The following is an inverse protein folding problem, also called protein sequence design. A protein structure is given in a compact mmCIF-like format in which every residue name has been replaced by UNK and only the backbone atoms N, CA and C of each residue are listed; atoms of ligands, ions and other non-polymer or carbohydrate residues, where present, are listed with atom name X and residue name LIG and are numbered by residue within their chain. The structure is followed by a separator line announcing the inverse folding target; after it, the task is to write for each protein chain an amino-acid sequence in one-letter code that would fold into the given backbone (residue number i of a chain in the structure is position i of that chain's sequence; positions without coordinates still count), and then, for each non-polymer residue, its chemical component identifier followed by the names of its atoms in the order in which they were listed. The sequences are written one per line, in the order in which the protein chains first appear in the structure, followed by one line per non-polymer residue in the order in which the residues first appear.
data_IF_394914064055
#
_entry.id   IF_394914064055
#
_cell.length_a   1.000
_cell.length_b   1.000
_cell.length_c   1.000
_cell.angle_alpha   90.00
_cell.angle_beta   90.00
_cell.angle_gamma   90.00
#
_symmetry.space_group_name_H-M   'P 1'
#
loop_
_entity.id
_entity.type
_entity.pdbx_description
1 polymer ?
#
# COMPACT_ATOMS: atom_id res chain seq x y z
N UNK A 1 35.46 -10.88 -1.94
CA UNK A 1 34.33 -12.29 -2.12
C UNK A 1 33.50 -11.99 -1.51
N UNK A 2 33.95 -13.01 -0.25
CA UNK A 2 32.85 -13.25 0.99
C UNK A 2 31.67 -12.53 1.33
N UNK A 3 32.44 -11.18 1.94
CA UNK A 3 31.42 -10.07 1.85
C UNK A 3 30.20 -9.47 0.96
N UNK A 4 30.56 -9.88 -0.08
CA UNK A 4 29.66 -9.67 -1.28
C UNK A 4 28.67 -10.80 -1.05
N UNK A 5 29.33 -11.42 -0.89
CA UNK A 5 28.27 -13.09 -1.07
C UNK A 5 27.67 -13.11 0.43
N UNK A 6 27.91 -12.78 1.28
CA UNK A 6 26.88 -12.42 2.96
C UNK A 6 26.45 -11.47 2.50
N UNK A 7 25.92 -10.39 2.23
CA UNK A 7 25.43 -9.31 1.95
C UNK A 7 24.22 -9.63 1.14
N UNK A 8 24.58 -10.41 -0.36
CA UNK A 8 23.74 -10.71 -1.12
C UNK A 8 22.50 -11.67 -0.78
N UNK A 9 23.06 -12.73 0.51
CA UNK A 9 22.30 -13.72 1.32
C UNK A 9 21.53 -13.00 2.07
N UNK A 10 22.21 -11.88 3.04
CA UNK A 10 21.18 -11.32 3.64
C UNK A 10 20.41 -10.37 3.28
N UNK A 11 20.44 -9.53 1.96
CA UNK A 11 19.20 -8.66 0.85
C UNK A 11 18.09 -10.21 1.36
N UNK A 12 18.54 -11.29 0.08
CA UNK A 12 17.39 -12.19 -0.36
C UNK A 12 17.02 -12.42 0.92
N UNK A 13 17.44 -12.58 2.41
CA UNK A 13 16.64 -13.25 3.55
C UNK A 13 15.82 -12.15 4.14
N UNK A 14 16.34 -11.05 4.08
CA UNK A 14 15.53 -10.09 4.93
C UNK A 14 14.27 -9.60 3.75
N UNK A 15 14.42 -9.21 2.83
CA UNK A 15 13.87 -9.02 1.67
C UNK A 15 12.66 -9.80 1.42
N UNK A 16 12.87 -11.32 1.93
CA UNK A 16 11.99 -12.73 2.18
C UNK A 16 11.02 -11.83 3.12
N UNK A 17 11.96 -11.93 4.47
CA UNK A 17 10.97 -11.86 5.79
C UNK A 17 10.19 -9.94 5.41
N UNK A 18 10.55 -9.17 5.24
CA UNK A 18 9.94 -8.09 4.78
C UNK A 18 8.51 -8.18 4.13
N UNK A 19 8.74 -8.92 3.11
CA UNK A 19 8.12 -9.26 1.78
C UNK A 19 6.97 -10.14 3.04
N UNK A 20 6.85 -10.88 3.73
CA UNK A 20 6.15 -11.86 4.38
C UNK A 20 5.71 -10.84 5.81
N UNK A 21 5.92 -10.26 6.58
CA UNK A 21 5.71 -9.40 7.22
C UNK A 21 5.50 -8.22 6.95
N UNK A 22 4.47 -7.87 5.49
CA UNK A 22 4.08 -7.13 4.64
C UNK A 22 5.02 -5.87 5.30
N UNK A 23 6.24 -5.19 5.60
CA UNK A 23 7.08 -4.08 6.86
C UNK A 23 7.88 -3.88 5.64
N UNK A 24 7.26 -2.39 4.91
CA UNK A 24 8.46 -1.02 4.48
C UNK A 24 9.84 -1.52 4.41
N UNK A 25 10.26 -0.78 6.39
CA UNK A 25 11.02 -0.65 7.10
C UNK A 25 11.88 -2.19 6.89
N UNK A 26 11.46 -2.94 6.84
CA UNK A 26 12.27 -4.38 6.90
C UNK A 26 12.59 -4.54 5.08
N UNK A 27 12.39 -4.31 4.43
CA UNK A 27 12.37 -4.42 2.74
C UNK A 27 13.23 -3.04 2.55
N UNK A 28 12.85 -1.80 3.17
CA UNK A 28 14.13 -1.02 3.32
C UNK A 28 15.70 -1.38 3.74
N UNK A 29 15.69 -2.12 4.63
CA UNK A 29 16.85 -2.13 5.31
C UNK A 29 17.17 -3.57 4.42
N UNK A 30 16.66 -4.14 4.16
CA UNK A 30 17.28 -5.56 3.04
C UNK A 30 17.73 -4.49 1.69
N UNK A 31 16.99 -3.11 1.13
CA UNK A 31 17.86 -2.93 0.18
C UNK A 31 19.09 -1.77 0.50
N UNK A 32 19.04 -1.32 1.72
CA UNK A 32 20.96 -1.16 2.34
C UNK A 32 22.07 -1.92 2.26
N UNK A 33 21.43 -3.63 2.67
CA UNK A 33 22.61 -4.50 2.23
C UNK A 33 22.49 -4.54 1.18
N UNK A 34 21.54 -4.89 0.05
CA UNK A 34 22.13 -4.78 -1.48
C UNK A 34 22.77 -3.49 -1.87
N UNK A 35 22.79 -2.36 -1.71
CA UNK A 35 23.27 -1.41 -1.91
C UNK A 35 25.00 -1.28 -1.85
N UNK A 36 25.24 -2.10 -0.29
CA UNK A 36 26.64 -2.19 0.14
C UNK A 36 27.15 -2.77 -0.47
N UNK A 37 26.59 -4.19 -1.07
CA UNK A 37 27.17 -5.44 -2.17
C UNK A 37 27.44 -4.76 -3.56
N UNK A 38 26.86 -4.11 -4.05
CA UNK A 38 26.83 -3.27 -5.30
C UNK A 38 28.23 -2.44 -5.33
N UNK A 39 27.93 -1.65 -4.28
CA UNK A 39 29.14 -0.58 -3.79
C UNK A 39 30.79 -1.37 -3.85
N UNK A 40 30.59 -2.83 -3.17
CA UNK A 40 31.87 -3.17 -2.90
C UNK A 40 32.14 -4.15 -4.64
N UNK A 41 30.96 -4.36 -5.16
CA UNK A 41 31.38 -4.91 -6.30
C UNK A 41 32.41 -3.71 -7.08
N UNK A 42 31.40 -2.38 -7.54
CA UNK A 42 31.88 -1.57 -7.82
C UNK A 42 33.96 -1.19 -8.33
N UNK A 43 33.62 -1.28 -6.45
CA UNK A 43 35.41 -1.11 -5.98
C UNK A 43 35.66 -2.14 -6.47
N UNK A 44 35.72 -3.55 -6.00
CA UNK A 44 36.41 -4.50 -6.81
C UNK A 44 36.32 -4.52 -8.09
N UNK A 45 35.60 -4.17 -8.89
CA UNK A 45 35.82 -4.30 -10.84
C UNK A 45 36.69 -3.38 -11.00
N UNK A 46 36.60 -1.77 -10.42
CA UNK A 46 37.24 -0.71 -10.35
C UNK A 46 39.20 -1.18 -10.22
N UNK A 47 38.97 -1.72 -9.04
CA UNK A 47 40.61 -1.77 -8.76
C UNK A 47 40.93 -2.81 -9.95
N UNK A 48 40.74 -4.11 -10.10
CA UNK A 48 40.96 -4.81 -9.94
C UNK A 48 40.92 -4.63 -12.04
N UNK A 49 40.22 -4.21 -13.04
CA UNK A 49 41.02 -3.34 -13.97
C UNK A 49 41.86 -2.64 -13.98
N UNK A 50 42.07 -1.76 -13.42
CA UNK A 50 43.12 -1.08 -13.19
C UNK A 50 44.34 -1.92 -12.65
N UNK A 51 44.35 -2.84 -11.73
CA UNK A 51 45.20 -3.53 -11.72
C UNK A 51 45.81 -4.54 -12.98
N UNK A 52 45.06 -4.88 -13.33
CA UNK A 52 45.36 -5.84 -14.61
C UNK A 52 45.53 -5.37 -15.98
N UNK A 53 44.44 -4.60 -15.92
CA UNK A 53 45.31 -3.83 -17.54
C UNK A 53 45.52 -2.61 -17.82
N UNK A 54 46.41 -1.87 -16.78
CA UNK A 54 47.44 -0.76 -16.48
C UNK A 54 46.94 0.26 -16.41
N UNK A 55 47.54 1.30 -16.33
CA UNK A 55 47.75 2.72 -16.07
C UNK A 55 46.20 3.67 -16.73
N UNK A 56 45.81 3.23 -18.07
CA UNK A 56 45.02 3.54 -18.80
C UNK A 56 43.64 2.95 -18.47
N UNK A 57 43.43 2.33 -17.64
CA UNK A 57 42.27 1.58 -16.98
C UNK A 57 41.67 2.40 -15.56
N UNK A 58 43.04 2.98 -15.12
CA UNK A 58 42.27 3.92 -13.78
C UNK A 58 40.87 4.86 -13.41
N UNK A 59 40.82 5.25 -14.93
CA UNK A 59 39.55 5.93 -14.75
C UNK A 59 38.44 5.10 -14.69
N UNK A 60 38.50 3.45 -14.67
CA UNK A 60 37.24 2.61 -14.57
C UNK A 60 36.43 2.74 -13.30
N UNK A 61 37.89 3.04 -12.48
CA UNK A 61 37.44 2.36 -10.82
C UNK A 61 36.48 4.03 -10.58
N UNK A 62 36.72 5.55 -10.95
CA UNK A 62 35.50 6.32 -11.01
C UNK A 62 34.25 6.59 -11.94
N UNK A 63 34.65 5.76 -12.94
CA UNK A 63 33.08 5.63 -13.78
C UNK A 63 32.33 4.44 -12.72
N UNK A 64 33.00 3.01 -12.79
CA UNK A 64 32.42 2.18 -11.65
C UNK A 64 31.48 2.79 -10.53
N UNK A 65 32.11 3.68 -9.53
CA UNK A 65 31.35 4.27 -8.82
C UNK A 65 30.54 5.61 -9.16
N UNK A 66 30.52 6.19 -9.81
CA UNK A 66 29.74 6.95 -10.85
C UNK A 66 28.28 6.29 -11.00
N UNK A 67 28.51 4.75 -11.51
CA UNK A 67 27.62 4.35 -11.97
C UNK A 67 26.76 3.56 -10.78
N UNK A 68 27.77 3.12 -9.70
CA UNK A 68 26.83 2.62 -8.53
C UNK A 68 26.12 3.47 -7.74
N UNK A 69 26.47 5.17 -8.04
CA UNK A 69 26.24 6.20 -6.91
C UNK A 69 24.76 6.65 -7.84
N UNK A 70 24.57 6.36 -9.22
CA UNK A 70 23.58 6.65 -9.45
C UNK A 70 21.93 6.06 -9.12
N UNK A 71 22.76 4.24 -9.21
CA UNK A 71 22.12 3.01 -8.64
C UNK A 71 21.73 3.09 -7.21
N UNK A 72 22.30 3.72 -6.44
CA UNK A 72 21.76 3.63 -5.24
C UNK A 72 21.39 4.82 -4.77
N UNK A 73 21.30 6.00 -5.83
CA UNK A 73 20.45 7.26 -5.17
C UNK A 73 18.97 7.02 -6.09
N UNK A 74 18.62 6.20 -6.92
CA UNK A 74 17.64 5.68 -7.36
C UNK A 74 16.99 4.72 -6.59
N UNK A 75 17.94 3.93 -5.60
CA UNK A 75 16.67 3.21 -4.42
C UNK A 75 16.59 4.02 -3.55
N UNK A 76 17.21 4.83 -3.02
CA UNK A 76 17.38 5.64 -2.06
C UNK A 76 15.99 6.64 -2.40
N UNK A 77 15.81 7.38 -3.53
CA UNK A 77 14.57 7.70 -4.21
C UNK A 77 13.77 7.01 -3.86
N UNK A 78 13.47 6.11 -4.27
CA UNK A 78 12.36 5.13 -4.75
C UNK A 78 11.68 4.81 -3.21
N UNK A 79 12.78 4.70 -1.79
CA UNK A 79 12.29 4.21 -0.60
C UNK A 79 11.85 5.19 -0.06
N UNK A 80 12.44 6.91 -0.31
CA UNK A 80 11.84 8.35 0.09
C UNK A 80 10.59 8.55 -0.07
N UNK A 81 10.45 7.95 -1.50
CA UNK A 81 9.18 8.64 -1.77
C UNK A 81 8.23 7.17 -1.22
N UNK A 82 8.23 6.26 -1.06
CA UNK A 82 7.35 5.37 -0.68
C UNK A 82 6.91 5.57 0.84
N UNK A 83 8.04 5.94 1.60
CA UNK A 83 7.70 6.35 3.36
C UNK A 83 7.15 8.09 3.24
N UNK A 84 7.59 8.56 2.22
CA UNK A 84 6.52 9.81 2.07
C UNK A 84 5.28 9.73 2.10
N UNK A 85 5.00 8.51 1.16
CA UNK A 85 3.66 7.96 0.64
C UNK A 85 2.91 8.05 2.19
N UNK A 86 3.78 7.37 2.62
CA UNK A 86 2.88 6.25 3.92
C UNK A 86 2.78 7.68 5.01
N UNK A 87 3.33 8.30 5.42
CA UNK A 87 3.39 9.65 5.99
C UNK A 87 2.48 10.76 5.70
N UNK A 88 2.54 10.61 4.46
CA UNK A 88 0.98 12.00 3.86
C UNK A 88 -0.29 11.18 3.59
N UNK A 89 -0.71 9.89 4.42
CA UNK A 89 -1.64 9.24 4.32
C UNK A 89 -1.76 9.11 2.79
N UNK A 90 -1.20 8.65 1.59
CA UNK A 90 -1.64 8.39 0.59
C UNK A 90 -2.52 7.09 0.45
N UNK A 91 -3.55 7.32 -0.46
CA UNK A 91 -4.63 6.11 -0.80
C UNK A 91 -4.31 4.79 -1.08
N UNK A 92 -4.51 3.33 -0.72
CA UNK A 92 -4.16 2.50 -1.24
C UNK A 92 -4.24 2.46 -3.13
N UNK A 93 -3.76 1.49 -3.89
CA UNK A 93 -4.15 1.77 -5.32
C UNK A 93 -5.19 1.30 -5.55
N UNK A 94 -5.86 1.89 -6.55
CA UNK A 94 -6.95 1.87 -7.27
C UNK A 94 -7.67 0.49 -7.27
N UNK A 95 -6.88 0.08 -7.92
CA UNK A 95 -7.23 -1.79 -8.02
C UNK A 95 -7.68 -2.44 -6.39
N UNK A 96 -7.53 -1.78 -5.63
CA UNK A 96 -7.51 -2.12 -3.92
C UNK A 96 -8.50 -1.73 -3.71
N UNK A 97 -8.88 -0.42 -3.83
CA UNK A 97 -10.21 0.62 -3.43
C UNK A 97 -11.03 -0.65 -4.27
N UNK A 98 -10.95 -0.85 -5.27
CA UNK A 98 -12.11 -1.36 -6.14
C UNK A 98 -12.50 -2.83 -5.21
N UNK A 99 -11.10 -3.20 -4.82
CA UNK A 99 -11.56 -4.61 -4.17
C UNK A 99 -12.44 -4.80 -2.69
N UNK A 100 -12.28 -3.51 -2.68
CA UNK A 100 -13.00 -3.42 -0.59
C UNK A 100 -14.79 -2.48 -1.91
N UNK A 101 -14.97 -1.54 -2.64
CA UNK A 101 -15.83 -1.40 -2.67
C UNK A 101 -16.69 -2.76 -3.21
N UNK A 102 -15.87 -3.73 -3.83
CA UNK A 102 -16.81 -4.85 -3.92
C UNK A 102 -17.32 -5.69 -3.11
N UNK A 103 -16.50 -5.67 -2.00
CA UNK A 103 -16.54 -5.99 -0.77
C UNK A 103 -17.97 -5.65 0.33
N UNK A 104 -18.22 -3.89 0.27
CA UNK A 104 -19.13 -3.29 0.59
C UNK A 104 -20.05 -3.53 -0.24
N UNK A 105 -20.34 -4.02 -1.35
CA UNK A 105 -21.52 -4.12 -2.01
C UNK A 105 -22.24 -5.15 -1.87
N UNK A 106 -21.15 -6.08 -1.47
CA UNK A 106 -21.54 -7.80 -1.51
C UNK A 106 -23.06 -7.82 -0.57
N UNK A 107 -23.29 -7.35 -0.09
CA UNK A 107 -24.95 -7.30 0.89
C UNK A 107 -25.62 -6.63 0.26
N UNK A 108 -26.77 -7.16 -0.49
CA UNK A 108 -27.86 -6.23 -1.09
C UNK A 108 -28.80 -5.28 -0.07
N UNK A 109 -28.47 -5.20 1.35
CA UNK A 109 -28.92 -4.24 1.82
C UNK A 109 -28.10 -3.04 1.99
N UNK A 110 -26.79 -3.04 1.41
CA UNK A 110 -25.74 -1.73 1.35
C UNK A 110 -26.24 -1.22 -0.08
N UNK A 111 -26.40 0.44 -0.22
CA UNK A 111 -26.57 0.94 -1.29
C UNK A 111 -25.21 2.23 -1.04
N UNK A 112 -25.34 2.36 -2.62
CA UNK A 112 -23.95 4.11 -2.20
C UNK A 112 -22.96 3.61 -1.65
N UNK A 113 -22.23 2.57 -1.39
CA UNK A 113 -20.80 3.08 -0.78
C UNK A 113 -20.26 4.15 -0.94
N UNK A 114 -19.48 5.30 -0.40
CA UNK A 114 -19.41 6.33 -0.89
C UNK A 114 -17.97 7.06 0.33
N UNK A 115 -17.66 8.19 0.06
CA UNK A 115 -16.70 8.79 0.95
C UNK A 115 -15.34 7.77 1.55
N UNK A 116 -15.30 6.41 0.55
CA UNK A 116 -14.03 5.46 0.49
C UNK A 116 -12.56 6.64 1.13
N UNK A 117 -12.10 5.86 2.06
CA UNK A 117 -10.88 6.38 2.57
C UNK A 117 -9.98 5.33 2.94
N UNK A 118 -8.93 5.44 2.58
CA UNK A 118 -7.71 4.09 2.74
C UNK A 118 -6.41 4.55 3.19
N UNK A 119 -5.82 4.41 3.56
CA UNK A 119 -4.24 4.25 3.78
C UNK A 119 -3.70 3.44 4.58
N UNK A 120 -2.31 3.38 4.61
CA UNK A 120 -1.40 2.24 5.46
C UNK A 120 -0.87 2.94 6.42
N UNK A 121 -0.93 2.07 7.23
CA UNK A 121 -0.39 2.57 8.50
C UNK A 121 0.49 1.00 9.15
N UNK A 122 1.94 0.99 8.81
CA UNK A 122 2.85 0.16 8.96
C UNK A 122 2.89 -0.75 7.71
N UNK A 123 2.49 -2.34 8.47
CA UNK A 123 1.97 -3.22 7.76
C UNK A 123 0.54 -3.81 8.21
N UNK A 124 -0.56 -2.73 8.16
CA UNK A 124 -1.61 -2.71 8.68
C UNK A 124 -2.24 -1.82 7.47
N UNK A 125 -3.58 -2.02 7.19
CA UNK A 125 -4.71 -1.46 6.22
C UNK A 125 -5.62 -0.67 7.16
N UNK A 126 -6.05 1.05 6.98
CA UNK A 126 -6.94 1.17 7.52
C UNK A 126 -8.01 1.79 6.78
N UNK A 127 -9.54 1.59 6.52
CA UNK A 127 -10.49 1.76 5.83
C UNK A 127 -11.40 2.34 6.36
N UNK A 128 -11.71 3.39 6.05
CA UNK A 128 -13.34 4.19 6.26
C UNK A 128 -14.23 4.33 5.39
N UNK A 129 -15.35 4.06 5.53
CA UNK A 129 -16.63 4.01 3.85
C UNK A 129 -17.78 4.36 4.57
N UNK A 130 -19.10 5.03 4.34
CA UNK A 130 -20.07 5.28 4.40
C UNK A 130 -20.69 4.28 3.52
N UNK A 131 -21.96 3.41 3.81
CA UNK A 131 -22.72 3.06 3.50
C UNK A 131 -24.45 3.57 3.53
N UNK A 132 -25.00 3.22 2.45
CA UNK A 132 -26.42 3.76 3.24
C UNK A 132 -27.39 2.66 3.18
N UNK A 133 -28.18 2.76 3.89
CA UNK A 133 -29.15 1.38 4.54
C UNK A 133 -30.69 2.06 4.38
N UNK A 134 -31.22 0.76 4.42
CA UNK A 134 -32.76 1.11 4.97
C UNK A 134 -32.92 2.17 5.41
N UNK A 135 -33.71 3.47 5.57
CA UNK A 135 -34.07 4.29 7.17
C UNK A 135 -34.87 3.47 7.83
N UNK A 136 -35.69 2.67 7.94
CA UNK A 136 -36.62 1.75 8.79
C UNK A 136 -35.60 0.38 9.29
N UNK A 137 -34.44 -0.06 8.74
CA UNK A 137 -33.78 -0.73 8.91
C UNK A 137 -33.42 -0.21 10.75
N UNK A 138 -33.67 -1.58 11.68
CA UNK A 138 -33.25 -1.54 13.18
C UNK A 138 -31.38 -1.57 13.26
N UNK A 139 -31.65 -0.90 14.47
CA UNK A 139 -30.07 -0.74 14.78
C UNK A 139 -29.31 -2.07 15.25
N UNK A 140 -29.97 -2.89 15.71
CA UNK A 140 -29.06 -4.35 15.49
C UNK A 140 -29.14 -5.01 14.29
N UNK A 141 -29.77 -4.49 13.21
CA UNK A 141 -29.47 -5.08 12.08
C UNK A 141 -28.57 -4.35 10.86
N UNK A 142 -28.41 -3.09 11.17
CA UNK A 142 -27.33 -2.07 10.96
C UNK A 142 -26.20 -3.00 11.60
N UNK A 143 -25.99 -2.32 12.40
CA UNK A 143 -24.68 -3.21 13.06
C UNK A 143 -23.99 -4.59 12.73
N UNK A 144 -25.22 -5.52 12.82
CA UNK A 144 -24.91 -7.01 12.26
C UNK A 144 -24.33 -6.93 10.77
N UNK A 145 -24.68 -6.01 10.27
CA UNK A 145 -24.51 -5.62 8.63
C UNK A 145 -22.58 -5.18 8.94
N UNK A 146 -22.65 -4.25 9.54
CA UNK A 146 -21.33 -3.59 9.75
C UNK A 146 -20.58 -4.92 10.23
N UNK A 147 -20.61 -5.72 11.28
CA UNK A 147 -19.97 -6.83 11.97
C UNK A 147 -19.50 -7.80 10.15
N UNK A 148 -20.65 -8.14 9.04
CA UNK A 148 -20.38 -8.97 8.22
C UNK A 148 -19.46 -8.38 7.75
N UNK A 149 -19.29 -7.17 7.43
CA UNK A 149 -18.32 -6.31 6.34
C UNK A 149 -16.94 -6.22 6.71
N UNK A 150 -17.06 -6.15 7.76
CA UNK A 150 -15.77 -5.67 8.70
C UNK A 150 -14.95 -7.26 8.61
N UNK A 151 -15.53 -8.36 8.91
CA UNK A 151 -15.18 -9.56 9.20
C UNK A 151 -14.49 -9.94 7.59
N UNK A 152 -15.19 -9.79 6.72
CA UNK A 152 -14.93 -9.81 5.23
C UNK A 152 -13.77 -8.78 4.80
N UNK A 153 -13.67 -7.97 5.14
CA UNK A 153 -12.40 -6.62 4.99
C UNK A 153 -11.11 -7.58 5.67
N UNK A 154 -11.43 -8.39 7.29
CA UNK A 154 -10.66 -8.29 8.07
C UNK A 154 -9.82 -9.91 7.30
N UNK A 155 -10.68 -10.69 6.53
CA UNK A 155 -10.23 -12.10 6.18
C UNK A 155 -9.31 -11.79 4.59
N UNK A 156 -9.54 -10.35 4.60
CA UNK A 156 -8.65 -10.00 2.92
C UNK A 156 -7.35 -9.19 3.53
N UNK A 157 -7.70 -8.27 4.12
CA UNK A 157 -6.55 -7.41 4.35
C UNK A 157 -5.66 -8.26 6.03
N UNK A 158 -6.44 -8.87 6.40
CA UNK A 158 -5.50 -9.52 7.77
C UNK A 158 -6.19 -8.91 8.57
N UNK A 159 -6.40 -9.51 10.18
CA UNK A 159 -6.98 -9.18 11.67
C UNK A 159 -6.45 -7.80 12.09
N UNK A 160 -5.39 -7.35 11.95
CA UNK A 160 -5.55 -6.27 12.23
C UNK A 160 -5.77 -5.16 11.68
N UNK A 161 -6.51 -5.42 10.73
CA UNK A 161 -7.27 -3.87 9.34
C UNK A 161 -7.80 -3.48 10.49
N UNK A 162 -7.88 -2.15 10.46
CA UNK A 162 -8.44 -1.40 11.22
C UNK A 162 -9.77 -0.29 10.13
N UNK A 163 -10.78 -0.91 10.62
CA UNK A 163 -11.97 -0.69 9.43
C UNK A 163 -13.41 0.00 10.31
N UNK A 164 -13.66 1.45 9.60
CA UNK A 164 -14.86 2.09 10.45
C UNK A 164 -15.61 2.69 9.23
N UNK A 165 -16.76 1.86 9.75
CA UNK A 165 -18.12 2.20 8.52
C UNK A 165 -19.24 3.29 9.19
N UNK A 166 -18.99 4.31 8.54
CA UNK A 166 -20.44 4.82 8.87
C UNK A 166 -21.84 4.68 8.23
N UNK A 167 -22.56 4.18 9.12
CA UNK A 167 -24.19 3.98 8.45
C UNK A 167 -25.11 4.97 8.29
N UNK A 168 -25.53 5.06 7.18
CA UNK A 168 -26.02 6.11 7.12
C UNK A 168 -27.65 5.91 6.52
N UNK A 169 -28.75 6.55 6.63
CA UNK A 169 -30.18 6.13 5.97
C UNK A 169 -30.16 6.86 4.48
N UNK A 170 -31.00 6.02 3.93
CA UNK A 170 -30.99 6.35 2.27
C UNK A 170 -31.53 7.85 2.07
N UNK A 171 -31.49 9.13 1.55
CA UNK A 171 -32.04 9.80 1.77
C UNK A 171 -33.53 9.73 0.95
N UNK A 172 -34.38 10.17 1.56
CA UNK A 172 -35.66 9.98 1.36
C UNK A 172 -36.65 11.31 0.66
N UNK A 173 -35.68 11.81 0.30
CA UNK A 173 -36.14 13.25 -0.65
C UNK A 173 -36.72 13.05 -2.20
N UNK A 174 -36.16 12.00 -2.64
CA UNK A 174 -36.24 11.35 -4.33
C UNK A 174 -37.80 10.80 -4.31
N UNK A 175 -38.26 10.33 -3.14
CA UNK A 175 -39.68 9.66 -2.75
C UNK A 175 -40.79 10.73 -3.21
N UNK A 176 -40.19 11.89 -2.30
CA UNK A 176 -41.75 13.06 -2.02
C UNK A 176 -42.00 13.90 -3.71
N UNK A 177 -41.08 13.58 -4.46
CA UNK A 177 -40.88 14.49 -5.80
C UNK A 177 -41.71 13.37 -6.81
N UNK A 178 -42.31 12.39 -6.52
CA UNK A 178 -43.16 11.41 -7.33
C UNK A 178 -44.54 11.45 -7.02
N UNK A 179 -45.09 11.40 -5.63
CA UNK A 179 -45.96 11.46 -5.74
C UNK A 179 -47.69 12.62 -6.29
N UNK A 180 -47.77 12.06 -7.39
CA UNK A 180 -49.13 12.30 -8.36
C UNK A 180 -49.58 14.02 -7.06
N UNK A 181 -49.76 15.09 -7.40
CA UNK A 181 -50.54 16.27 -7.06
C UNK A 181 -52.16 15.69 -7.21
N UNK A 182 -52.55 15.72 -5.57
CA UNK A 182 -54.04 15.21 -5.23
C UNK A 182 -54.57 17.00 -6.01
N UNK A 183 -55.28 16.65 -7.01
CA UNK A 183 -56.30 17.60 -7.80
C UNK A 183 -57.22 18.50 -6.63
N UNK A 184 -56.63 19.58 -6.04
CA UNK A 184 -57.38 20.64 -4.87
C UNK A 184 -58.64 21.22 -6.16
N UNK A 185 -59.29 20.46 -6.95
CA UNK A 185 -61.21 20.88 -7.28
C UNK A 185 -62.15 20.14 -5.88
N UNK A 186 -62.35 20.65 -5.09
CA UNK A 186 -63.85 21.09 -4.90
C UNK A 186 -64.21 21.86 -3.71
#
# INVERSE_FOLDING_TARGET
AISIVAKEVLYRYTVRVGRQTDSPSVVANAWHHRSDALSSIGTLTGIGLAYFLGDKWRIADPLAALVVSVFIFKIAFDLLRSGLGELLEHALPAATEQEILNILTHSKEVTEPHHLRTRRIGATVAIEAHIRVDPRMSVLRSHQLTVDIERRLKERFGPNTLISIHVEPIETEKLSSSAPEKDKNI
#
